data_IF_160971566465
#
_entry.id   IF_160971566465
#
_cell.length_a   1.000
_cell.length_b   1.000
_cell.length_c   1.000
_cell.angle_alpha   90.00
_cell.angle_beta   90.00
_cell.angle_gamma   90.00
#
_symmetry.space_group_name_H-M   'P 1'
#
loop_
_entity.id
_entity.type
_entity.pdbx_description
1 polymer ?
#
# COMPACT_ATOMS: atom_id res chain seq x y z
N UNK A 1 -19.35 -11.84 -31.85
CA UNK A 1 -19.36 -10.61 -30.83
C UNK A 1 -19.17 -11.02 -29.69
N UNK A 2 -18.30 -10.63 -28.86
CA UNK A 2 -18.21 -10.64 -27.47
C UNK A 2 -19.24 -10.27 -26.54
N UNK A 3 -20.14 -10.54 -26.14
CA UNK A 3 -21.14 -9.96 -25.06
C UNK A 3 -20.13 -9.78 -24.28
N UNK A 4 -20.06 -8.26 -24.46
CA UNK A 4 -19.41 -7.36 -22.68
C UNK A 4 -20.87 -7.68 -21.68
N UNK A 5 -20.41 -8.64 -20.67
CA UNK A 5 -21.45 -8.82 -19.84
C UNK A 5 -22.12 -7.83 -19.10
N UNK A 6 -23.69 -8.32 -19.33
CA UNK A 6 -24.50 -7.20 -18.57
C UNK A 6 -23.82 -7.21 -17.54
N UNK A 7 -24.44 -5.25 -16.77
CA UNK A 7 -24.51 -5.33 -15.18
C UNK A 7 -24.34 -6.36 -14.14
N UNK A 8 -25.57 -6.80 -14.51
CA UNK A 8 -26.35 -7.79 -14.24
C UNK A 8 -25.47 -9.09 -13.88
N UNK A 9 -24.42 -9.43 -14.59
CA UNK A 9 -23.35 -10.58 -15.03
C UNK A 9 -21.87 -10.03 -13.87
N UNK A 10 -22.06 -9.09 -13.89
CA UNK A 10 -20.43 -8.56 -12.98
C UNK A 10 -20.50 -9.25 -12.02
N UNK A 11 -19.34 -10.07 -11.72
CA UNK A 11 -18.54 -10.61 -10.38
C UNK A 11 -17.89 -9.51 -9.26
N UNK A 12 -18.36 -8.65 -8.41
CA UNK A 12 -17.36 -8.06 -7.31
C UNK A 12 -16.67 -9.17 -7.10
N UNK A 13 -14.98 -8.29 -7.56
CA UNK A 13 -13.96 -8.59 -6.84
C UNK A 13 -13.63 -7.81 -5.53
N UNK A 14 -13.82 -8.49 -4.56
CA UNK A 14 -13.60 -7.88 -2.99
C UNK A 14 -12.06 -7.56 -2.64
N UNK A 15 -11.41 -6.96 -2.60
CA UNK A 15 -9.85 -6.79 -2.48
C UNK A 15 -9.79 -6.47 -0.70
N UNK A 16 -8.83 -6.92 -0.30
CA UNK A 16 -8.52 -6.83 0.81
C UNK A 16 -7.78 -5.45 0.87
N UNK A 17 -7.82 -4.64 2.39
CA UNK A 17 -7.31 -2.80 2.18
C UNK A 17 -7.02 -3.45 3.88
N UNK A 18 -6.06 -2.47 4.01
CA UNK A 18 -5.35 -2.05 5.82
C UNK A 18 -4.68 -0.44 5.52
N UNK A 19 -4.99 -0.36 6.30
CA UNK A 19 -4.33 1.46 6.77
C UNK A 19 -3.23 1.51 8.26
N UNK A 20 -2.13 2.12 8.21
CA UNK A 20 -1.50 2.22 9.12
C UNK A 20 -0.55 3.59 9.27
N UNK A 21 -0.54 4.31 10.81
CA UNK A 21 0.25 5.74 10.41
C UNK A 21 1.57 5.41 11.01
N UNK A 22 2.18 6.01 10.33
CA UNK A 22 4.46 6.17 10.71
C UNK A 22 4.62 7.52 10.54
N UNK A 23 5.56 8.13 11.76
CA UNK A 23 6.06 9.51 12.23
C UNK A 23 7.18 9.20 11.20
N UNK A 24 7.17 10.03 10.27
CA UNK A 24 8.59 10.49 9.69
C UNK A 24 10.09 10.05 10.40
N UNK A 25 10.12 10.08 12.47
CA UNK A 25 10.92 9.92 12.95
C UNK A 25 11.24 8.19 12.50
N UNK A 26 10.36 7.40 12.08
CA UNK A 26 10.50 6.42 11.65
C UNK A 26 11.77 5.88 10.70
N UNK A 27 12.35 7.02 9.92
CA UNK A 27 12.70 6.63 8.57
C UNK A 27 13.96 8.10 9.13
N UNK A 28 14.26 8.65 10.25
CA UNK A 28 15.16 9.06 10.85
C UNK A 28 14.97 10.34 10.36
N UNK A 29 14.00 11.42 10.25
CA UNK A 29 13.55 12.61 10.14
C UNK A 29 13.08 13.63 11.77
N UNK A 30 13.50 14.19 11.40
CA UNK A 30 13.34 14.82 12.93
C UNK A 30 12.48 15.87 12.68
N UNK A 31 11.63 15.93 12.51
CA UNK A 31 9.83 16.37 11.92
C UNK A 31 9.05 15.46 13.05
N UNK A 32 7.68 16.21 13.13
CA UNK A 32 6.17 15.86 13.44
C UNK A 32 5.09 15.07 12.57
N UNK A 33 5.87 15.48 10.89
CA UNK A 33 4.66 14.85 10.10
C UNK A 33 4.73 13.47 10.16
N UNK A 34 3.34 13.26 10.21
CA UNK A 34 3.01 11.35 10.14
C UNK A 34 2.58 11.40 8.61
N UNK A 35 2.75 9.94 8.17
CA UNK A 35 2.50 9.58 7.17
C UNK A 35 1.62 8.29 7.07
N UNK A 36 0.36 8.70 6.36
CA UNK A 36 -0.75 7.32 6.26
C UNK A 36 -0.15 6.41 5.20
N UNK A 37 0.14 5.42 5.57
CA UNK A 37 -0.07 4.12 4.38
C UNK A 37 -0.83 3.63 4.14
N UNK A 38 -1.47 3.07 3.12
CA UNK A 38 -2.21 2.15 2.81
C UNK A 38 -2.21 1.07 1.64
N UNK A 39 -2.58 0.08 2.10
CA UNK A 39 -2.14 -1.16 1.09
C UNK A 39 -3.51 -2.00 0.71
N UNK A 40 -3.84 -1.53 -0.89
CA UNK A 40 -4.55 -2.38 -1.39
C UNK A 40 -4.29 -3.90 -1.54
N UNK A 41 -4.91 -4.74 -1.55
CA UNK A 41 -3.90 -6.41 -1.86
C UNK A 41 -4.98 -7.48 -2.21
N UNK A 42 -4.90 -8.54 -3.12
CA UNK A 42 -5.73 -10.05 -3.36
C UNK A 42 -4.68 -10.82 -3.81
N UNK A 43 -5.10 -11.93 -3.10
CA UNK A 43 -4.69 -13.15 -3.77
C UNK A 43 -4.27 -13.65 -4.82
N UNK A 44 -3.33 -13.81 -5.13
CA UNK A 44 -3.14 -14.33 -6.72
C UNK A 44 -3.77 -15.75 -7.07
N UNK A 45 -4.21 -15.77 -8.61
CA UNK A 45 -5.18 -16.78 -9.23
C UNK A 45 -4.87 -18.53 -8.55
N UNK A 46 -3.54 -18.56 -8.26
CA UNK A 46 -2.64 -19.76 -7.81
C UNK A 46 -2.48 -19.64 -6.47
N UNK A 47 -3.30 -18.94 -6.03
CA UNK A 47 -3.15 -18.67 -4.20
C UNK A 47 -1.78 -18.80 -3.63
N UNK A 48 -0.92 -18.41 -4.36
CA UNK A 48 0.69 -18.76 -4.07
C UNK A 48 1.40 -17.29 -3.56
N UNK A 49 0.89 -15.81 -4.03
CA UNK A 49 1.55 -14.85 -3.08
C UNK A 49 -0.04 -13.87 -2.99
N UNK A 50 0.38 -12.79 -2.04
CA UNK A 50 -0.31 -11.97 -2.62
C UNK A 50 0.36 -10.85 -3.69
N UNK A 51 -0.89 -10.43 -3.87
CA UNK A 51 0.00 -9.05 -4.80
C UNK A 51 -0.45 -7.81 -3.96
N UNK A 52 -0.13 -6.35 -3.62
CA UNK A 52 -0.25 -5.30 -3.36
C UNK A 52 0.46 -4.29 -3.57
N UNK A 53 -0.53 -3.17 -3.68
CA UNK A 53 -0.24 -1.86 -3.99
C UNK A 53 -0.26 -0.77 -2.82
N UNK A 54 1.15 -0.32 -2.76
CA UNK A 54 0.90 0.43 -1.86
C UNK A 54 0.57 2.23 -1.96
N UNK A 55 -0.38 2.73 -1.00
CA UNK A 55 -0.43 3.88 -0.98
C UNK A 55 -0.22 4.79 0.32
N UNK A 56 0.20 5.81 -0.72
CA UNK A 56 1.19 6.93 0.77
C UNK A 56 0.19 8.29 0.56
N UNK A 57 0.07 9.16 1.67
CA UNK A 57 -0.25 10.52 1.67
C UNK A 57 0.29 11.04 3.21
N UNK A 58 0.80 12.26 3.53
CA UNK A 58 0.85 12.68 4.68
C UNK A 58 -0.56 12.98 5.28
N UNK A 59 -0.72 12.93 6.44
CA UNK A 59 -2.03 12.35 7.28
C UNK A 59 -3.24 13.67 6.65
N UNK A 60 -4.30 13.04 6.94
CA UNK A 60 -5.40 13.94 6.18
C UNK A 60 -5.05 15.17 5.25
N UNK A 61 -3.85 14.43 4.75
CA UNK A 61 -4.00 15.04 3.05
C UNK A 61 -4.67 14.22 2.32
N UNK A 62 -5.95 15.83 1.15
CA UNK A 62 -7.04 15.30 0.26
C UNK A 62 -6.70 14.08 -0.75
N UNK A 63 -5.31 13.78 -1.42
CA UNK A 63 -4.79 13.28 -2.16
C UNK A 63 -3.80 12.11 -1.39
N UNK A 64 -4.13 10.89 -1.95
CA UNK A 64 -3.04 10.14 -1.81
C UNK A 64 -2.59 9.16 -3.26
N UNK A 65 -1.25 8.84 -3.18
CA UNK A 65 -0.82 8.16 -4.44
C UNK A 65 -0.14 7.35 -4.16
N UNK A 66 -0.04 6.11 -5.29
CA UNK A 66 0.29 4.74 -5.49
C UNK A 66 1.82 4.75 -5.41
N UNK A 67 2.88 4.76 -4.45
CA UNK A 67 3.92 4.93 -4.15
C UNK A 67 4.65 3.35 -4.55
N UNK A 68 4.12 2.54 -4.22
CA UNK A 68 4.84 1.55 -4.79
C UNK A 68 4.05 -0.05 -5.09
N UNK A 69 4.31 -0.97 -5.28
CA UNK A 69 3.79 -2.30 -5.36
C UNK A 69 4.53 -3.63 -5.13
N UNK A 70 4.29 -4.69 -4.30
CA UNK A 70 4.94 -5.94 -3.85
C UNK A 70 4.40 -7.34 -4.26
N UNK A 71 4.71 -8.16 -4.11
CA UNK A 71 4.21 -9.48 -4.29
C UNK A 71 4.81 -10.39 -2.99
N UNK A 72 4.11 -10.78 -2.24
CA UNK A 72 4.18 -11.85 -0.82
C UNK A 72 3.82 -12.90 -1.15
N UNK A 73 4.74 -13.76 -1.10
CA UNK A 73 4.15 -15.50 -0.48
C UNK A 73 3.45 -15.61 0.72
N UNK A 74 2.08 -16.14 -0.15
CA UNK A 74 0.78 -16.71 0.83
C UNK A 74 1.12 -17.70 1.78
N UNK A 75 2.09 -17.67 3.08
CA UNK A 75 2.74 -18.68 4.14
C UNK A 75 1.65 -19.29 5.04
N UNK A 76 0.25 -18.52 4.87
CA UNK A 76 -1.11 -19.29 5.51
C UNK A 76 -1.35 -18.56 6.87
N UNK A 77 -1.09 -17.40 7.02
CA UNK A 77 -1.50 -16.34 7.88
C UNK A 77 -2.20 -15.34 7.46
N UNK A 78 -2.74 -14.35 8.30
CA UNK A 78 -3.09 -13.04 8.03
C UNK A 78 -2.46 -12.38 6.97
N UNK A 79 -3.37 -12.00 5.63
CA UNK A 79 -2.59 -11.31 4.87
C UNK A 79 -2.27 -10.10 5.33
N UNK A 80 -2.91 -8.92 6.08
CA UNK A 80 -1.94 -7.80 6.58
C UNK A 80 -0.73 -8.28 7.06
N UNK A 81 -0.82 -9.15 7.85
CA UNK A 81 0.30 -9.11 9.19
C UNK A 81 1.65 -9.82 8.49
N UNK A 82 1.39 -10.58 6.73
CA UNK A 82 2.44 -11.31 5.88
C UNK A 82 3.08 -10.11 5.55
N UNK A 83 2.35 -9.48 4.77
CA UNK A 83 2.40 -7.76 3.83
C UNK A 83 3.34 -6.91 4.26
N UNK A 84 2.82 -7.16 5.54
CA UNK A 84 3.43 -5.95 6.49
C UNK A 84 4.55 -5.99 7.42
N UNK A 85 4.48 -7.44 7.67
CA UNK A 85 6.26 -7.70 8.11
C UNK A 85 7.00 -7.98 6.58
N UNK A 86 6.52 -7.75 5.41
CA UNK A 86 7.52 -7.80 4.56
C UNK A 86 8.04 -5.88 4.16
N UNK A 87 7.14 -5.18 3.72
CA UNK A 87 7.12 -3.85 3.91
C UNK A 87 8.21 -3.44 4.67
N UNK A 88 8.49 -3.95 5.96
CA UNK A 88 9.24 -3.83 6.92
C UNK A 88 10.28 -4.26 6.82
N UNK A 89 10.65 -4.91 6.09
CA UNK A 89 12.02 -5.88 5.63
C UNK A 89 12.42 -5.42 4.11
N UNK A 90 12.33 -4.34 3.41
CA UNK A 90 12.09 -4.08 2.23
C UNK A 90 12.95 -2.86 1.85
N UNK A 91 14.17 -2.93 1.73
CA UNK A 91 15.24 -1.58 1.29
C UNK A 91 14.42 -0.93 0.25
N UNK A 92 13.68 -1.62 -0.73
CA UNK A 92 13.22 -0.51 -1.96
C UNK A 92 11.62 0.36 -1.11
N UNK A 93 10.88 -0.36 -0.56
CA UNK A 93 9.87 0.14 -0.15
C UNK A 93 10.35 1.46 0.90
N UNK A 94 11.21 1.12 1.90
CA UNK A 94 12.04 2.20 2.61
C UNK A 94 12.79 3.40 1.63
N UNK A 95 13.69 3.03 0.86
CA UNK A 95 14.14 3.71 0.12
C UNK A 95 12.28 4.83 -0.91
N UNK A 96 11.78 4.33 -1.11
CA UNK A 96 10.55 5.09 -1.80
C UNK A 96 9.85 6.19 -0.80
N UNK A 97 10.05 5.07 0.03
CA UNK A 97 8.76 6.10 1.81
C UNK A 97 10.18 7.11 1.76
N UNK A 98 11.26 7.32 1.71
CA UNK A 98 12.43 8.37 1.48
C UNK A 98 12.20 9.38 0.30
N UNK A 99 11.61 9.32 -0.37
CA UNK A 99 11.52 9.99 -1.78
C UNK A 99 10.38 11.00 -1.63
N UNK A 100 9.63 9.76 -1.43
CA UNK A 100 8.06 10.57 -1.47
C UNK A 100 7.88 11.72 0.32
N UNK A 101 8.34 11.67 1.18
CA UNK A 101 8.42 11.84 2.56
C UNK A 101 9.27 13.38 2.21
N UNK A 102 10.44 13.13 1.60
CA UNK A 102 10.92 14.29 0.84
C UNK A 102 9.88 15.42 0.23
N UNK A 103 9.51 14.87 -0.72
CA UNK A 103 8.54 15.60 -1.74
C UNK A 103 7.06 16.07 -0.94
N UNK A 104 6.72 15.23 0.05
CA UNK A 104 5.50 15.63 0.55
C UNK A 104 5.92 17.00 1.76
N UNK A 105 7.28 16.88 2.15
CA UNK A 105 7.88 17.99 3.02
C UNK A 105 7.63 19.53 2.24
N UNK A 106 8.28 19.62 1.16
CA UNK A 106 8.13 20.72 0.18
C UNK A 106 6.82 21.29 -0.20
N UNK A 107 5.63 20.59 -0.10
CA UNK A 107 4.52 20.98 0.05
C UNK A 107 3.43 21.18 0.88
N UNK A 108 4.32 21.23 1.96
CA UNK A 108 3.48 21.32 3.13
C UNK A 108 2.73 22.94 3.60
N UNK A 109 1.44 22.91 3.73
CA UNK A 109 0.70 24.48 3.46
C UNK A 109 0.96 24.81 5.12
#
# INVERSE_FOLDING_TARGET
>A
MDRLPDFVETHLREMGYFTFLLPVTAFGYQDDMIMEVSVEYGLSGDRTHYQANVWARQDRSHTKHMIYTLSVPAAGGPAPDEIFSALNSDDGFTAVMHDYIYEAAKHRE
#
